data_IF_620178602643
#
_entry.id   IF_620178602643
#
_cell.length_a   1.000
_cell.length_b   1.000
_cell.length_c   1.000
_cell.angle_alpha   90.00
_cell.angle_beta   90.00
_cell.angle_gamma   90.00
#
_symmetry.space_group_name_H-M   'P 1'
#
loop_
_entity.id
_entity.type
_entity.pdbx_description
1 polymer ?
#
# COMPACT_ATOMS: atom_id res chain seq x y z
N UNK A 1 45.49 -4.43 -5.10
CA UNK A 1 46.07 -3.34 -4.74
C UNK A 1 44.52 -3.19 -3.60
N UNK A 2 45.22 -2.68 -2.32
CA UNK A 2 44.49 -1.98 -1.19
C UNK A 2 43.88 -0.51 -2.02
N UNK A 3 42.51 -0.30 -1.65
CA UNK A 3 42.36 0.77 -0.10
C UNK A 3 40.98 0.80 0.47
N UNK A 4 40.67 0.23 1.58
CA UNK A 4 39.96 0.90 2.33
C UNK A 4 39.87 2.29 2.90
N UNK A 5 38.68 2.92 2.96
CA UNK A 5 38.44 4.15 3.88
C UNK A 5 37.69 4.27 4.40
N UNK A 6 37.87 3.61 6.33
CA UNK A 6 36.61 3.54 7.33
C UNK A 6 37.27 5.54 7.34
N UNK A 7 35.68 5.94 7.94
CA UNK A 7 35.61 7.53 8.38
C UNK A 7 34.71 7.36 9.31
N UNK A 8 35.49 7.00 10.78
CA UNK A 8 35.05 6.97 11.93
C UNK A 8 35.14 8.89 12.28
N UNK A 9 33.57 9.11 13.11
CA UNK A 9 33.77 10.38 13.73
C UNK A 9 32.86 10.00 15.20
N UNK A 10 33.85 10.42 16.06
CA UNK A 10 33.52 10.40 17.63
C UNK A 10 33.15 12.09 17.99
N UNK A 11 31.90 11.42 18.71
CA UNK A 11 31.24 12.11 20.53
C UNK A 11 32.18 13.56 20.79
N UNK A 12 30.90 14.52 20.74
CA UNK A 12 30.47 15.05 22.53
C UNK A 12 29.01 15.19 22.61
N UNK A 13 28.20 15.44 23.60
CA UNK A 13 29.06 15.35 25.13
C UNK A 13 28.73 16.25 25.50
N UNK A 14 27.01 16.23 26.41
CA UNK A 14 26.67 17.25 27.41
C UNK A 14 25.57 16.95 27.77
N UNK A 15 26.44 16.88 29.34
CA UNK A 15 24.96 16.15 30.49
C UNK A 15 24.22 17.58 31.33
N UNK A 16 23.63 16.84 31.68
CA UNK A 16 23.05 17.78 32.47
C UNK A 16 21.37 17.03 32.90
N UNK A 17 21.35 16.73 34.43
CA UNK A 17 21.54 17.94 35.33
C UNK A 17 20.13 17.11 36.57
N UNK A 18 20.02 15.98 37.09
CA UNK A 18 19.43 15.55 38.35
C UNK A 18 18.18 16.46 39.37
N UNK A 19 17.16 16.14 39.42
CA UNK A 19 16.60 15.96 41.01
C UNK A 19 15.09 15.59 41.11
N UNK A 20 14.61 14.36 41.29
CA UNK A 20 14.05 14.60 42.77
C UNK A 20 12.21 14.23 42.77
N UNK A 21 12.05 12.94 42.95
CA UNK A 21 12.17 12.72 44.94
C UNK A 21 11.60 11.09 44.53
N UNK A 22 12.75 10.43 45.32
CA UNK A 22 11.62 9.26 46.17
C UNK A 22 10.95 9.56 47.04
N UNK A 23 9.94 8.71 47.35
CA UNK A 23 8.87 8.36 48.38
C UNK A 23 8.30 7.04 47.91
N UNK A 24 8.93 6.18 49.36
CA UNK A 24 8.54 4.73 49.44
C UNK A 24 7.50 5.19 50.68
N UNK A 25 6.55 4.34 50.28
CA UNK A 25 4.72 4.22 51.44
C UNK A 25 4.19 3.09 50.96
N UNK A 26 3.91 1.97 50.65
CA UNK A 26 3.09 1.19 51.51
C UNK A 26 2.37 1.14 52.56
N UNK A 27 1.18 1.42 52.20
CA UNK A 27 -0.05 0.36 53.17
C UNK A 27 -1.17 -0.39 52.70
N UNK A 28 -1.14 -1.46 53.21
CA UNK A 28 -2.28 -2.22 52.60
C UNK A 28 -3.19 -1.41 53.26
N UNK A 29 -4.28 -1.35 52.01
CA UNK A 29 -5.68 -0.93 52.38
C UNK A 29 -6.55 -2.19 50.89
N UNK A 30 -6.98 -3.45 51.83
CA UNK A 30 -8.13 -4.34 50.71
C UNK A 30 -9.16 -3.00 50.67
N UNK A 31 -9.51 -3.15 49.40
CA UNK A 31 -10.97 -2.11 48.73
C UNK A 31 -11.00 -2.70 47.50
N UNK A 32 -11.93 -3.61 47.64
CA UNK A 32 -12.52 -4.12 46.09
C UNK A 32 -13.04 -2.90 45.57
N UNK A 33 -12.75 -2.68 44.37
CA UNK A 33 -13.24 -1.79 43.48
C UNK A 33 -12.92 -2.06 42.09
N UNK A 34 -13.67 -3.12 41.59
CA UNK A 34 -13.64 -3.27 40.31
C UNK A 34 -14.20 -2.46 39.44
N UNK A 35 -13.30 -1.56 39.24
CA UNK A 35 -13.00 -0.37 37.68
C UNK A 35 -13.14 -1.36 36.59
N UNK A 36 -14.37 -1.57 36.20
CA UNK A 36 -14.45 -2.12 34.85
C UNK A 36 -14.03 -0.78 33.94
N UNK A 37 -12.58 -1.54 33.69
CA UNK A 37 -12.19 -0.64 32.36
C UNK A 37 -13.22 -0.77 31.32
N UNK A 38 -13.74 0.56 30.96
CA UNK A 38 -14.13 0.42 29.30
C UNK A 38 -13.91 -0.21 28.38
N UNK A 39 -14.20 -1.54 28.07
CA UNK A 39 -14.14 -1.98 26.88
C UNK A 39 -14.76 -1.27 25.73
N UNK A 40 -13.89 -0.13 25.19
CA UNK A 40 -13.88 0.85 24.18
C UNK A 40 -14.11 -0.67 23.01
N UNK A 41 -14.95 -1.05 22.60
CA UNK A 41 -15.56 -1.46 21.56
C UNK A 41 -15.20 -0.23 19.89
N UNK A 42 -14.11 -0.88 20.03
CA UNK A 42 -13.17 0.10 18.63
C UNK A 42 -14.70 0.21 17.57
N UNK A 43 -15.47 1.27 17.23
CA UNK A 43 -16.66 0.81 16.09
C UNK A 43 -15.69 0.35 14.84
N UNK A 44 -16.20 -0.28 14.81
CA UNK A 44 -16.16 -1.01 13.04
C UNK A 44 -16.10 0.14 12.21
N UNK A 45 -14.58 0.36 11.58
CA UNK A 45 -14.60 1.25 10.47
C UNK A 45 -15.78 1.38 9.58
N UNK A 46 -16.87 2.31 9.44
CA UNK A 46 -17.91 2.12 8.54
C UNK A 46 -17.69 1.96 6.99
N UNK A 47 -17.47 1.80 6.11
CA UNK A 47 -17.03 2.04 4.77
C UNK A 47 -18.38 1.96 3.81
N UNK A 48 -18.09 3.27 2.95
CA UNK A 48 -18.79 3.38 1.94
C UNK A 48 -18.88 2.69 1.16
N UNK A 49 -19.18 1.65 0.65
CA UNK A 49 -18.90 0.69 -0.06
C UNK A 49 -19.64 0.83 -1.41
N UNK A 50 -20.60 1.79 -1.42
CA UNK A 50 -21.29 2.35 -3.05
C UNK A 50 -20.23 3.84 -3.17
N UNK A 51 -19.11 3.93 -2.64
CA UNK A 51 -18.08 5.27 -3.53
C UNK A 51 -16.84 3.73 -4.27
N UNK A 52 -17.04 2.49 -3.80
CA UNK A 52 -16.18 1.54 -4.16
C UNK A 52 -15.91 1.60 -5.86
N UNK A 53 -14.73 2.18 -6.11
CA UNK A 53 -14.62 1.92 -7.48
C UNK A 53 -13.20 1.91 -7.92
N UNK A 54 -12.98 0.68 -9.08
CA UNK A 54 -11.74 0.23 -9.31
C UNK A 54 -11.65 0.57 -11.25
N UNK A 55 -11.07 0.95 -12.10
CA UNK A 55 -11.13 0.70 -13.26
C UNK A 55 -11.77 -0.30 -13.89
N UNK A 56 -12.60 0.04 -14.65
CA UNK A 56 -13.59 -0.99 -15.84
C UNK A 56 -13.11 -1.60 -17.06
N UNK A 57 -12.86 -2.55 -17.46
CA UNK A 57 -12.01 -2.92 -18.55
C UNK A 57 -13.07 -2.10 -19.82
N UNK A 58 -11.86 -1.73 -20.97
CA UNK A 58 -12.14 -0.93 -22.20
C UNK A 58 -13.83 -1.51 -22.78
N UNK A 59 -14.72 -1.76 -23.42
CA UNK A 59 -15.98 -2.13 -24.13
C UNK A 59 -15.01 -2.82 -25.41
N UNK A 60 -15.87 -3.94 -26.10
CA UNK A 60 -15.14 -4.48 -26.87
C UNK A 60 -14.50 -4.37 -28.26
N UNK A 61 -15.36 -2.82 -28.38
CA UNK A 61 -15.03 -2.10 -29.61
C UNK A 61 -13.82 -1.06 -29.35
N UNK A 62 -13.50 -0.97 -28.28
CA UNK A 62 -12.43 -0.30 -27.82
C UNK A 62 -10.81 -0.96 -27.04
N UNK A 63 -11.33 -2.34 -27.27
CA UNK A 63 -10.65 -3.30 -26.77
C UNK A 63 -9.36 -3.80 -26.90
N UNK A 64 -7.92 -3.27 -27.21
CA UNK A 64 -6.74 -3.80 -28.23
C UNK A 64 -7.00 -5.37 -28.36
N UNK A 65 -6.52 -6.13 -29.52
CA UNK A 65 -6.18 -7.72 -29.55
C UNK A 65 -5.31 -8.48 -28.05
N UNK A 66 -5.70 -9.01 -27.55
CA UNK A 66 -4.65 -9.72 -25.90
C UNK A 66 -5.66 -10.77 -25.33
N UNK A 67 -4.76 -11.02 -24.45
CA UNK A 67 -5.41 -12.07 -23.38
C UNK A 67 -6.07 -11.91 -22.52
N UNK A 68 -7.64 -12.40 -22.42
CA UNK A 68 -8.70 -11.91 -21.90
C UNK A 68 -8.25 -11.58 -20.06
N UNK A 69 -7.46 -12.84 -19.38
CA UNK A 69 -7.36 -12.81 -18.42
C UNK A 69 -6.43 -11.16 -17.83
N UNK A 70 -5.57 -10.48 -18.68
CA UNK A 70 -4.90 -9.31 -17.81
C UNK A 70 -5.60 -8.62 -17.23
N UNK A 71 -7.02 -8.42 -17.28
CA UNK A 71 -8.21 -7.01 -16.33
C UNK A 71 -8.31 -8.42 -14.80
N UNK A 72 -8.23 -9.74 -14.65
CA UNK A 72 -8.87 -10.14 -14.11
C UNK A 72 -8.09 -10.00 -12.87
N UNK A 73 -9.07 -9.23 -11.85
CA UNK A 73 -8.57 -9.04 -10.52
C UNK A 73 -8.52 -10.16 -9.33
N UNK A 74 -7.80 -10.76 -8.86
CA UNK A 74 -7.35 -11.37 -7.76
C UNK A 74 -9.19 -11.57 -6.97
N UNK A 75 -9.71 -12.70 -6.29
CA UNK A 75 -10.65 -12.75 -5.50
C UNK A 75 -10.21 -12.31 -4.40
N UNK A 76 -11.08 -12.14 -3.07
CA UNK A 76 -10.55 -11.73 -1.86
C UNK A 76 -9.76 -12.80 -1.11
N UNK A 77 -8.21 -12.57 -0.61
CA UNK A 77 -7.95 -13.91 0.01
C UNK A 77 -8.57 -14.62 1.22
N UNK A 78 -8.11 -15.33 1.34
CA UNK A 78 -8.92 -16.62 1.99
C UNK A 78 -8.29 -16.33 3.96
N UNK A 79 -7.09 -15.70 3.46
CA UNK A 79 -6.42 -15.72 4.98
C UNK A 79 -5.75 -13.90 4.94
N UNK A 80 -5.44 -13.05 6.18
CA UNK A 80 -4.44 -12.02 6.04
C UNK A 80 -3.11 -12.33 6.40
N UNK A 81 -2.98 -13.57 5.91
CA UNK A 81 -1.53 -13.81 6.47
C UNK A 81 -0.46 -12.90 5.36
N UNK A 82 0.87 -12.63 5.45
CA UNK A 82 1.35 -11.72 5.17
C UNK A 82 1.54 -12.43 3.50
N UNK A 83 2.34 -13.56 3.36
CA UNK A 83 2.46 -14.23 1.95
C UNK A 83 1.17 -14.23 1.06
N UNK A 84 -0.40 -14.14 1.49
CA UNK A 84 -1.75 -14.22 0.85
C UNK A 84 -1.78 -12.61 0.55
N UNK A 85 -1.32 -11.70 1.50
CA UNK A 85 -1.85 -10.28 1.25
C UNK A 85 -0.94 -9.80 0.38
N UNK A 86 0.20 -10.26 0.38
CA UNK A 86 1.44 -9.60 -0.62
C UNK A 86 0.79 -9.76 -2.17
N UNK A 87 0.51 -11.53 -2.26
CA UNK A 87 0.40 -11.78 -3.45
C UNK A 87 -1.26 -11.35 -4.04
N UNK A 88 -1.74 -10.96 -3.10
CA UNK A 88 -3.01 -10.38 -3.22
C UNK A 88 -2.82 -8.81 -3.64
N UNK A 89 -2.32 -7.84 -3.14
CA UNK A 89 -1.70 -6.89 -3.26
C UNK A 89 -1.11 -6.42 -4.85
N UNK A 90 -0.19 -7.40 -4.96
CA UNK A 90 0.49 -7.62 -6.54
C UNK A 90 -0.29 -7.77 -7.16
N UNK A 91 -1.11 -8.85 -7.21
CA UNK A 91 -2.19 -9.42 -8.30
C UNK A 91 -3.09 -7.87 -8.82
N UNK A 92 -3.80 -7.32 -7.82
CA UNK A 92 -4.54 -6.42 -7.49
C UNK A 92 -3.80 -4.75 -8.19
N UNK A 93 -2.59 -4.86 -8.05
CA UNK A 93 -2.11 -3.31 -8.59
C UNK A 93 -1.83 -4.00 -9.82
N UNK A 94 -1.40 -4.93 -10.65
CA UNK A 94 -1.24 -5.53 -12.26
C UNK A 94 -2.50 -5.39 -13.16
N UNK A 95 -3.66 -5.81 -12.14
CA UNK A 95 -4.94 -5.74 -12.51
C UNK A 95 -5.33 -4.28 -12.43
N UNK A 96 -5.28 -3.96 -11.90
CA UNK A 96 -5.66 -2.16 -11.68
C UNK A 96 -4.70 -1.21 -12.30
N UNK A 97 -3.57 -1.31 -12.49
CA UNK A 97 -2.61 -0.58 -13.91
C UNK A 97 -2.91 -1.09 -15.39
N UNK A 98 -2.94 -2.54 -15.68
CA UNK A 98 -3.15 -2.76 -17.21
C UNK A 98 -4.58 -2.54 -17.29
N UNK A 99 -5.91 -2.52 -16.70
CA UNK A 99 -7.05 -1.94 -17.01
C UNK A 99 -7.25 -0.56 -17.01
N UNK A 100 -6.25 0.56 -16.12
CA UNK A 100 -6.56 1.58 -16.64
C UNK A 100 -5.59 1.96 -17.53
N UNK A 101 -4.69 1.57 -17.73
CA UNK A 101 -4.32 1.95 -18.97
C UNK A 101 -4.59 1.34 -20.30
N UNK A 102 -5.36 0.12 -20.31
CA UNK A 102 -6.37 0.05 -21.53
C UNK A 102 -7.76 0.94 -21.90
N UNK A 103 -8.67 0.94 -20.68
CA UNK A 103 -9.38 2.03 -20.25
C UNK A 103 -9.32 3.29 -20.92
N UNK A 104 -8.01 3.69 -20.73
CA UNK A 104 -7.71 5.24 -21.09
C UNK A 104 -7.30 5.53 -22.31
N UNK A 105 -6.62 4.19 -23.19
CA UNK A 105 -5.82 4.79 -24.24
C UNK A 105 -6.56 4.16 -25.19
N UNK A 106 -7.49 3.27 -25.09
CA UNK A 106 -8.20 2.38 -25.57
C UNK A 106 -7.01 1.54 -27.13
N UNK A 107 -8.02 1.74 -28.29
CA UNK A 107 -7.27 1.48 -29.77
C UNK A 107 -6.19 2.06 -30.17
N UNK A 108 -5.63 3.22 -29.53
CA UNK A 108 -4.16 3.63 -29.85
C UNK A 108 -3.14 2.97 -28.74
N UNK A 109 -3.36 2.02 -28.06
CA UNK A 109 -2.40 1.39 -27.38
C UNK A 109 -2.16 -0.27 -27.92
N UNK A 110 -0.79 -0.26 -28.33
CA UNK A 110 0.01 -1.54 -29.08
C UNK A 110 0.04 -2.34 -27.61
N UNK A 111 0.67 -1.49 -26.82
CA UNK A 111 1.57 -3.07 -25.11
C UNK A 111 1.40 -1.72 -24.21
N UNK A 112 1.28 -2.81 -23.72
CA UNK A 112 1.87 -2.05 -21.86
C UNK A 112 1.95 -3.48 -20.98
N UNK A 113 3.00 -2.88 -20.28
CA UNK A 113 3.70 -3.97 -19.31
C UNK A 113 3.46 -3.32 -17.97
N UNK A 114 3.35 -4.12 -17.40
CA UNK A 114 3.33 -3.78 -15.49
C UNK A 114 4.19 -4.69 -14.52
N UNK A 115 5.32 -4.14 -14.41
CA UNK A 115 6.16 -5.09 -13.21
C UNK A 115 6.01 -4.59 -12.12
N UNK A 116 5.93 -5.83 -10.95
CA UNK A 116 6.21 -5.45 -9.83
C UNK A 116 7.47 -5.70 -9.25
N UNK A 117 7.77 -4.69 -8.78
CA UNK A 117 9.44 -4.81 -8.14
C UNK A 117 9.77 -5.32 -6.68
N UNK A 118 8.55 -4.83 -5.53
CA UNK A 118 8.61 -5.41 -4.32
C UNK A 118 7.73 -5.29 -3.68
N UNK A 119 7.21 -5.99 -2.56
CA UNK A 119 6.05 -6.07 -2.00
C UNK A 119 6.28 -5.44 -0.29
N UNK A 120 6.15 -4.46 0.89
CA UNK A 120 6.20 -4.72 1.74
C UNK A 120 4.99 -4.80 2.97
N UNK A 121 5.42 -5.27 4.04
CA UNK A 121 3.66 -4.98 4.94
C UNK A 121 4.48 -4.15 6.02
N UNK A 122 3.58 -3.32 6.40
CA UNK A 122 3.41 -2.43 7.51
C UNK A 122 2.47 -2.74 8.58
N UNK A 123 2.86 -1.94 9.75
CA UNK A 123 1.69 -2.34 11.03
C UNK A 123 0.28 -1.89 10.70
N UNK A 124 -0.38 -2.94 10.68
CA UNK A 124 -1.68 -2.62 10.58
C UNK A 124 -3.13 -2.69 11.94
N UNK A 125 -4.18 -1.99 12.07
CA UNK A 125 -5.25 -2.92 12.79
C UNK A 125 -5.40 -3.90 13.23
N UNK A 126 -5.53 -4.72 14.08
CA UNK A 126 -6.05 -6.33 13.92
C UNK A 126 -7.45 -6.79 12.95
N UNK A 127 -6.65 -7.17 12.59
CA UNK A 127 -7.77 -8.48 11.61
C UNK A 127 -7.73 -7.20 9.98
N UNK A 128 -6.61 -6.76 10.01
CA UNK A 128 -6.31 -6.12 8.82
C UNK A 128 -4.44 -6.13 8.21
N UNK A 129 -4.68 -5.79 6.99
CA UNK A 129 -3.05 -5.76 6.69
C UNK A 129 -2.92 -4.29 5.89
N UNK A 130 -1.71 -3.75 5.96
CA UNK A 130 -1.31 -2.91 5.15
C UNK A 130 -0.10 -3.31 4.54
N UNK A 131 0.09 -2.96 2.72
CA UNK A 131 0.91 -3.40 1.87
C UNK A 131 1.10 -2.50 1.18
N UNK A 132 2.18 -2.23 0.93
CA UNK A 132 3.15 -1.54 -0.48
C UNK A 132 3.34 -2.15 -1.12
N UNK A 133 3.50 -1.40 -2.45
CA UNK A 133 3.48 -2.54 -3.74
C UNK A 133 4.46 -1.47 -4.78
N UNK A 134 5.56 -1.58 -4.43
CA UNK A 134 5.94 -0.69 -5.77
C UNK A 134 6.35 -1.48 -6.76
N UNK A 135 6.03 -0.61 -7.83
CA UNK A 135 5.91 -1.13 -9.48
C UNK A 135 6.36 -0.06 -10.46
N UNK A 136 6.88 -0.51 -11.70
CA UNK A 136 7.02 0.24 -12.69
C UNK A 136 6.19 -0.58 -14.01
N UNK A 137 5.73 0.92 -15.15
CA UNK A 137 5.11 -0.07 -16.38
C UNK A 137 4.88 0.72 -17.31
N UNK A 138 5.41 0.06 -18.49
CA UNK A 138 5.79 0.47 -19.91
C UNK A 138 4.88 0.61 -20.63
N UNK A 139 4.87 1.25 -21.24
CA UNK A 139 3.47 1.11 -22.79
C UNK A 139 3.99 1.72 -23.62
N UNK A 140 3.01 1.64 -25.01
CA UNK A 140 3.64 1.76 -26.35
C UNK A 140 1.84 2.34 -27.17
N UNK A 141 2.05 3.34 -27.77
CA UNK A 141 1.03 4.10 -27.82
C UNK A 141 1.53 4.38 -29.59
N UNK A 142 0.55 4.44 -30.15
CA UNK A 142 -0.02 4.87 -32.12
C UNK A 142 0.80 6.46 -31.84
N UNK A 143 1.63 6.61 -32.87
CA UNK A 143 1.83 8.19 -33.29
C UNK A 143 1.77 8.06 -34.48
N UNK A 144 1.80 9.42 -34.91
CA UNK A 144 2.14 10.02 -36.46
C UNK A 144 3.01 9.70 -37.13
N UNK A 145 4.36 9.69 -36.30
CA UNK A 145 5.64 9.39 -37.19
C UNK A 145 6.31 8.84 -36.63
N UNK A 146 5.23 7.63 -35.89
CA UNK A 146 5.69 5.87 -35.32
C UNK A 146 5.15 6.38 -33.58
N UNK A 147 5.74 4.59 -33.30
CA UNK A 147 5.33 4.30 -31.75
C UNK A 147 5.95 5.10 -31.04
N UNK A 148 5.32 5.80 -29.56
CA UNK A 148 5.69 6.32 -28.88
C UNK A 148 5.78 5.61 -27.23
N UNK A 149 6.72 5.44 -26.79
CA UNK A 149 7.05 4.60 -25.36
C UNK A 149 6.98 5.66 -24.37
N UNK A 150 5.80 4.99 -23.38
CA UNK A 150 6.11 5.33 -22.27
C UNK A 150 6.85 4.71 -21.82
N UNK A 151 7.43 5.40 -20.53
CA UNK A 151 7.96 4.30 -19.46
C UNK A 151 7.39 5.25 -18.27
N UNK A 152 7.44 5.02 -17.03
CA UNK A 152 7.07 5.10 -16.09
C UNK A 152 8.51 4.57 -15.52
N UNK A 153 8.45 6.25 -14.00
CA UNK A 153 9.66 6.24 -12.80
C UNK A 153 9.01 4.76 -11.94
N UNK A 154 9.38 4.47 -10.85
CA UNK A 154 8.91 3.58 -10.00
C UNK A 154 7.98 4.23 -9.03
N UNK A 155 7.19 3.39 -8.72
CA UNK A 155 6.08 3.69 -8.38
C UNK A 155 4.89 3.38 -7.07
N UNK A 156 4.82 3.75 -5.78
CA UNK A 156 4.02 3.45 -4.85
C UNK A 156 2.84 3.19 -4.96
N UNK A 157 2.00 2.07 -4.74
CA UNK A 157 0.15 2.24 -4.11
C UNK A 157 0.94 1.37 -2.78
N UNK A 158 0.00 1.83 -1.97
CA UNK A 158 -0.58 1.05 -0.50
C UNK A 158 -1.83 1.12 -0.41
N UNK A 159 -1.99 -0.47 0.11
CA UNK A 159 -3.08 -0.68 0.31
C UNK A 159 -3.67 -1.19 1.08
N UNK A 160 -4.95 -0.74 1.89
CA UNK A 160 -5.14 -1.61 2.73
C UNK A 160 -6.27 -3.14 3.14
N UNK A 161 -6.48 -3.73 3.70
CA UNK A 161 -7.28 -5.08 2.77
C UNK A 161 -7.94 -5.18 4.35
N UNK A 162 -9.75 -5.70 4.41
CA UNK A 162 -9.80 -6.62 5.64
C UNK A 162 -10.92 -7.11 5.44
N UNK A 163 -11.21 -7.89 6.23
CA UNK A 163 -12.64 -8.43 5.90
C UNK A 163 -13.46 -8.33 4.70
N UNK A 164 -13.97 -6.92 4.83
CA UNK A 164 -14.92 -5.97 4.29
C UNK A 164 -14.74 -4.64 2.87
N UNK A 165 -13.31 -4.31 3.13
CA UNK A 165 -12.78 -3.51 1.92
C UNK A 165 -11.56 -3.74 1.67
N UNK A 166 -10.89 -3.05 0.45
CA UNK A 166 -10.04 -3.05 -0.14
C UNK A 166 -9.84 -1.46 -0.21
N UNK A 167 -8.90 -0.87 0.74
CA UNK A 167 -8.33 0.95 0.13
C UNK A 167 -7.72 0.75 -0.79
N UNK A 168 -6.86 1.94 -1.58
CA UNK A 168 -6.24 1.68 -2.30
C UNK A 168 -5.32 3.18 -2.19
N UNK A 169 -4.51 3.13 -2.10
CA UNK A 169 -3.89 4.76 -1.81
C UNK A 169 -2.81 4.95 -2.82
N UNK A 170 -1.88 5.70 -3.73
CA UNK A 170 -1.12 6.14 -4.24
C UNK A 170 -0.04 7.52 -4.22
N UNK A 171 1.14 7.28 -4.17
CA UNK A 171 2.07 8.19 -4.11
C UNK A 171 2.12 8.81 -6.08
N UNK A 172 1.66 10.55 -5.90
CA UNK A 172 2.21 10.63 -7.17
C UNK A 172 3.58 11.24 -7.70
N UNK A 173 4.39 11.31 -6.57
CA UNK A 173 5.54 11.74 -6.60
C UNK A 173 6.46 10.86 -6.71
N UNK A 174 7.83 11.27 -7.57
CA UNK A 174 8.84 10.66 -7.55
C UNK A 174 9.66 10.55 -6.48
N UNK A 175 9.59 9.27 -5.68
CA UNK A 175 10.42 8.73 -4.65
C UNK A 175 11.61 7.79 -4.96
N UNK A 176 12.42 7.89 -4.12
CA UNK A 176 13.97 6.87 -4.39
C UNK A 176 13.72 6.22 -3.02
N UNK A 177 13.97 4.83 -3.18
CA UNK A 177 14.85 3.90 -2.30
C UNK A 177 13.84 4.38 -0.69
N UNK A 178 12.56 3.92 -0.37
CA UNK A 178 11.77 4.18 0.63
C UNK A 178 11.56 2.88 1.51
N UNK A 179 11.99 2.83 2.79
CA UNK A 179 11.84 1.51 3.94
C UNK A 179 10.73 2.13 4.67
N UNK A 180 9.75 2.64 4.07
CA UNK A 180 8.68 3.22 4.89
C UNK A 180 7.30 3.21 4.07
N UNK A 181 6.17 3.16 5.02
CA UNK A 181 4.99 3.33 4.30
C UNK A 181 4.85 5.08 3.78
N UNK A 182 4.91 5.09 2.35
CA UNK A 182 5.00 6.39 1.62
C UNK A 182 3.46 6.96 1.63
N UNK A 183 3.00 6.29 1.85
CA UNK A 183 1.11 6.61 2.00
C UNK A 183 0.69 5.88 2.28
N UNK A 184 -0.60 6.56 3.26
CA UNK A 184 -1.18 5.71 4.07
C UNK A 184 -2.69 5.59 3.45
N UNK A 185 -2.99 4.41 3.11
CA UNK A 185 -4.40 3.95 2.47
C UNK A 185 -5.05 4.05 3.68
N UNK A 186 -5.30 4.09 4.66
CA UNK A 186 -6.32 4.22 5.83
C UNK A 186 -7.33 5.88 5.73
N UNK A 187 -5.97 6.45 5.72
CA UNK A 187 -5.96 8.47 5.51
C UNK A 187 -6.50 8.73 4.38
N UNK A 188 -5.53 8.54 3.50
CA UNK A 188 -5.81 9.33 2.17
C UNK A 188 -6.16 7.82 0.97
N UNK A 189 -6.44 6.82 1.36
CA UNK A 189 -7.04 5.46 0.33
C UNK A 189 -8.41 5.81 -0.08
N UNK A 190 -8.86 5.32 -1.32
CA UNK A 190 -10.34 5.34 -1.61
C UNK A 190 -10.50 3.85 -1.98
N UNK A 191 -11.89 3.46 -1.63
CA UNK A 191 -12.77 1.96 -1.23
C UNK A 191 -12.21 1.65 -3.18
N UNK A 192 -11.34 0.44 -3.31
CA UNK A 192 -12.14 0.24 -4.73
C UNK A 192 -12.21 -1.17 -5.11
N UNK A 193 -12.86 -1.69 -3.39
CA UNK A 193 -13.45 -3.13 -3.97
C UNK A 193 -14.03 -3.09 -2.39
N UNK A 194 -15.58 -3.70 -2.11
CA UNK A 194 -15.99 -4.58 -1.26
C UNK A 194 -16.37 -5.65 -1.49
N UNK A 195 -16.14 -6.51 -0.43
CA UNK A 195 -16.96 -7.72 -0.09
C UNK A 195 -17.96 -8.43 0.11
#
# INVERSE_FOLDING_TARGET
MNRRRVLTYASAGLVGGLSGCLNEQSPDREGASETGSPTQTAETPTYECDAATRPVPPGPDADPPGDAERYTYPTRPDSLSDEEVRSYAARYERAYRLTKTYSQRGTYLNQVSVSIEETEIHDAPDGAAIVQVAYTYDAEIEGDDGPIEIDSPLLYASYYVDDEVVLRAVDKKLQENVSRLVVDPITQGQPVECF
#
